data_IF_618128084927
#
_entry.id   IF_618128084927
#
_cell.length_a   1.000
_cell.length_b   1.000
_cell.length_c   1.000
_cell.angle_alpha   90.00
_cell.angle_beta   90.00
_cell.angle_gamma   90.00
#
_symmetry.space_group_name_H-M   'P 1'
#
loop_
_entity.id
_entity.type
_entity.pdbx_description
1 polymer ?
#
# COMPACT_ATOMS: atom_id res chain seq x y z
N UNK A 1 -25.33 -6.84 -4.60
CA UNK A 1 -24.11 -5.76 -4.93
C UNK A 1 -23.07 -5.84 -4.27
N UNK A 2 -22.24 -6.07 -5.25
CA UNK A 2 -20.55 -6.39 -4.02
C UNK A 2 -20.60 -5.20 -3.63
N UNK A 3 -20.46 -5.73 -2.35
CA UNK A 3 -20.13 -4.02 -1.29
C UNK A 3 -19.19 -3.79 -1.67
N UNK A 4 -19.21 -2.56 -1.85
CA UNK A 4 -17.52 -1.89 -1.62
C UNK A 4 -17.26 -0.98 -3.16
N UNK A 5 -18.15 -1.79 -4.20
CA UNK A 5 -18.15 -0.80 -5.41
C UNK A 5 -18.60 0.01 -5.27
N UNK A 6 -18.19 1.54 -5.66
CA UNK A 6 -19.05 3.16 -5.68
C UNK A 6 -20.16 3.08 -7.20
N UNK A 7 -21.30 3.29 -7.44
CA UNK A 7 -22.08 2.61 -8.26
C UNK A 7 -21.77 3.87 -10.03
N UNK A 8 -20.69 5.02 -9.21
CA UNK A 8 -20.18 5.54 -10.33
C UNK A 8 -18.52 5.21 -10.79
N UNK A 9 -18.29 4.35 -10.67
CA UNK A 9 -16.66 3.84 -10.70
C UNK A 9 -16.74 3.83 -12.42
N UNK A 10 -15.85 4.60 -12.58
CA UNK A 10 -15.17 4.63 -13.97
C UNK A 10 -14.90 3.05 -14.49
N UNK A 11 -15.15 3.18 -15.66
CA UNK A 11 -14.42 1.53 -16.26
C UNK A 11 -12.96 0.84 -15.72
N UNK A 12 -12.59 1.75 -15.65
CA UNK A 12 -11.13 2.15 -15.16
C UNK A 12 -11.04 1.64 -13.87
N UNK A 13 -11.38 2.16 -12.84
CA UNK A 13 -11.69 1.65 -11.54
C UNK A 13 -12.09 0.35 -11.22
N UNK A 14 -13.45 0.14 -12.41
CA UNK A 14 -14.03 -1.30 -12.43
C UNK A 14 -12.71 -2.44 -12.65
N UNK A 15 -12.16 -2.10 -13.53
CA UNK A 15 -10.69 -2.76 -14.12
C UNK A 15 -9.66 -3.22 -13.10
N UNK A 16 -9.40 -2.06 -12.08
CA UNK A 16 -8.72 -2.36 -11.44
C UNK A 16 -9.18 -3.31 -9.67
N UNK A 17 -10.78 -3.19 -9.91
CA UNK A 17 -10.92 -3.93 -8.69
C UNK A 17 -11.12 -5.47 -8.82
N UNK A 18 -10.91 -5.57 -10.52
CA UNK A 18 -11.39 -6.74 -10.95
C UNK A 18 -9.91 -7.98 -10.55
N UNK A 19 -9.23 -6.89 -10.89
CA UNK A 19 -7.44 -7.63 -10.72
C UNK A 19 -7.30 -8.12 -9.86
N UNK A 20 -8.04 -7.59 -8.18
CA UNK A 20 -7.57 -7.57 -6.85
C UNK A 20 -8.18 -8.88 -6.09
N UNK A 21 -9.14 -9.61 -7.19
CA UNK A 21 -9.33 -10.92 -6.51
C UNK A 21 -8.41 -11.84 -6.46
N UNK A 22 -8.32 -12.28 -5.06
CA UNK A 22 -7.42 -13.52 -5.07
C UNK A 22 -8.44 -14.70 -4.43
N UNK A 23 -8.47 -15.99 -5.61
CA UNK A 23 -9.02 -17.00 -5.22
C UNK A 23 -8.42 -18.18 -4.43
N UNK A 24 -7.08 -17.86 -4.38
CA UNK A 24 -6.17 -19.20 -3.80
C UNK A 24 -6.24 -18.80 -2.00
N UNK A 25 -5.69 -20.11 -1.46
CA UNK A 25 -6.04 -20.09 0.45
C UNK A 25 -4.66 -19.35 1.07
N UNK A 26 -4.34 -18.28 0.88
CA UNK A 26 -3.62 -17.71 1.75
C UNK A 26 -2.80 -18.22 3.23
N UNK A 27 -1.91 -18.64 3.45
CA UNK A 27 -0.65 -19.35 4.11
C UNK A 27 -1.19 -18.00 5.54
N UNK A 28 -1.19 -18.34 6.55
CA UNK A 28 -1.21 -17.57 7.72
C UNK A 28 0.69 -17.74 8.07
N UNK A 29 1.20 -16.65 8.10
CA UNK A 29 2.56 -16.42 8.62
C UNK A 29 2.05 -15.25 9.71
N UNK A 30 3.20 -15.38 10.50
CA UNK A 30 3.65 -14.64 11.68
C UNK A 30 3.89 -12.65 10.83
N UNK A 31 3.29 -11.87 11.22
CA UNK A 31 3.16 -10.40 10.97
C UNK A 31 2.54 -10.15 9.51
N UNK A 32 1.34 -10.92 8.56
CA UNK A 32 0.83 -11.38 7.71
C UNK A 32 -0.49 -11.44 8.39
N UNK A 33 -1.28 -10.62 8.22
CA UNK A 33 -2.56 -10.02 8.13
C UNK A 33 -3.55 -9.96 7.05
N UNK A 34 -4.07 -11.00 6.26
CA UNK A 34 -5.24 -10.65 5.19
C UNK A 34 -6.12 -10.23 5.59
N UNK A 35 -6.54 -9.20 4.86
CA UNK A 35 -7.98 -8.42 4.70
C UNK A 35 -8.27 -8.13 3.67
N UNK A 36 -9.77 -7.70 3.73
CA UNK A 36 -10.93 -8.03 2.63
C UNK A 36 -10.89 -6.21 2.52
N UNK A 37 -10.01 -5.70 1.61
CA UNK A 37 -9.98 -4.36 1.17
C UNK A 37 -10.98 -3.98 0.17
N UNK A 38 -12.12 -2.98 0.33
CA UNK A 38 -12.76 -3.33 -0.73
C UNK A 38 -12.39 -1.68 -1.72
N UNK A 39 -13.10 -1.39 -2.65
CA UNK A 39 -12.84 -1.01 -3.51
C UNK A 39 -12.75 0.88 -3.15
N UNK A 40 -13.79 0.89 -2.36
CA UNK A 40 -13.87 2.15 -1.92
C UNK A 40 -13.03 2.59 -0.92
N UNK A 41 -12.61 1.56 -0.50
CA UNK A 41 -11.69 2.09 0.82
C UNK A 41 -10.08 2.25 0.11
N UNK A 42 -9.78 2.43 -0.97
CA UNK A 42 -8.51 2.49 -1.55
C UNK A 42 -8.83 3.63 -2.91
N UNK A 43 -9.90 3.50 -2.54
CA UNK A 43 -10.24 4.87 -3.98
C UNK A 43 -8.77 6.44 -4.46
N UNK A 44 -8.17 6.22 -3.34
CA UNK A 44 -7.18 7.44 -3.52
C UNK A 44 -5.84 6.58 -4.37
N UNK A 45 -6.12 5.11 -4.41
CA UNK A 45 -4.37 4.89 -5.02
C UNK A 45 -4.85 5.02 -6.40
N UNK A 46 -5.57 5.51 -7.53
CA UNK A 46 -5.63 5.89 -8.60
C UNK A 46 -4.84 7.00 -8.75
N UNK A 47 -4.56 7.96 -7.83
CA UNK A 47 -3.49 8.83 -7.56
C UNK A 47 -2.42 8.70 -7.59
N UNK A 48 -2.23 7.54 -6.85
CA UNK A 48 -0.90 7.48 -6.71
C UNK A 48 0.12 6.55 -7.74
N UNK A 49 -0.73 5.64 -8.08
CA UNK A 49 -0.13 4.18 -8.84
C UNK A 49 -0.50 3.98 -10.57
N UNK A 50 -1.77 4.89 -10.07
CA UNK A 50 -2.85 4.82 -11.37
C UNK A 50 -3.62 3.95 -11.30
N UNK A 51 -3.44 2.88 -10.50
CA UNK A 51 -4.14 1.81 -9.50
C UNK A 51 -3.38 0.44 -9.97
N UNK A 52 -1.90 0.59 -10.06
CA UNK A 52 -1.10 -0.38 -10.88
C UNK A 52 -0.39 -1.05 -9.78
N UNK A 53 -0.53 -2.77 -9.37
CA UNK A 53 0.09 -3.26 -8.26
C UNK A 53 1.45 -3.43 -9.06
N UNK A 54 1.94 -3.49 -10.16
CA UNK A 54 3.55 -3.87 -10.81
C UNK A 54 3.81 -2.26 -11.44
N UNK A 55 3.45 -0.99 -10.29
CA UNK A 55 4.48 0.10 -11.02
C UNK A 55 5.44 -0.07 -9.87
N UNK A 56 6.32 0.72 -11.33
CA UNK A 56 7.51 0.79 -11.01
C UNK A 56 8.01 2.06 -10.83
N UNK A 57 9.37 2.45 -10.42
CA UNK A 57 9.95 3.65 -10.16
C UNK A 57 9.48 4.61 -11.17
N UNK A 58 8.81 6.14 -11.16
CA UNK A 58 8.62 6.72 -11.69
C UNK A 58 9.37 8.54 -11.33
N UNK A 59 8.98 9.08 -12.36
CA UNK A 59 9.75 10.38 -12.34
C UNK A 59 8.78 11.51 -11.62
N UNK A 60 7.74 10.86 -11.34
CA UNK A 60 6.32 11.55 -10.02
C UNK A 60 6.94 12.15 -9.01
N UNK A 61 7.61 10.57 -8.39
CA UNK A 61 8.45 10.50 -6.79
C UNK A 61 9.66 10.96 -6.73
N UNK A 62 10.14 10.80 -7.86
CA UNK A 62 11.57 11.37 -7.77
C UNK A 62 12.61 10.02 -7.48
N UNK A 63 11.48 8.68 -8.29
CA UNK A 63 12.23 7.35 -8.53
C UNK A 63 12.23 6.82 -7.36
N UNK A 64 11.51 7.07 -5.72
CA UNK A 64 11.54 6.31 -4.79
C UNK A 64 10.31 5.36 -4.28
N UNK A 65 9.70 5.45 -5.04
CA UNK A 65 8.68 4.10 -4.87
C UNK A 65 8.01 3.11 -6.07
N UNK A 66 7.54 1.93 -5.40
CA UNK A 66 7.24 1.18 -6.53
C UNK A 66 5.80 0.75 -5.63
N UNK A 67 5.21 -0.09 -6.29
CA UNK A 67 3.66 -0.43 -6.71
C UNK A 67 2.82 0.32 -6.32
N UNK A 68 0.92 -0.36 -6.04
CA UNK A 68 -0.10 0.03 -5.78
C UNK A 68 -0.14 1.14 -4.78
N UNK A 69 0.36 1.03 -3.46
CA UNK A 69 0.80 2.36 -2.68
C UNK A 69 1.49 2.71 -2.46
N UNK A 70 2.54 3.25 -3.90
CA UNK A 70 3.68 3.76 -3.81
C UNK A 70 4.68 3.24 -2.31
N UNK A 71 5.10 2.02 -2.19
CA UNK A 71 6.48 1.89 -0.78
C UNK A 71 7.15 2.49 -0.80
N UNK A 72 7.96 3.71 -0.33
CA UNK A 72 8.71 4.66 -0.53
C UNK A 72 9.98 3.81 0.18
N UNK A 73 10.84 3.12 -0.77
CA UNK A 73 12.12 3.01 -0.63
C UNK A 73 13.37 3.84 1.31
N UNK A 74 12.71 4.62 1.25
CA UNK A 74 13.18 4.86 2.81
C UNK A 74 12.61 4.78 3.71
N UNK A 75 11.22 3.96 3.48
CA UNK A 75 10.42 3.68 4.89
C UNK A 75 10.13 2.15 4.57
N UNK A 76 9.01 1.66 3.57
CA UNK A 76 7.98 1.28 3.46
C UNK A 76 8.62 -0.12 2.92
N UNK A 77 9.13 0.30 1.74
CA UNK A 77 9.56 -0.94 0.52
C UNK A 77 10.00 -2.24 1.06
N UNK A 78 11.27 -1.81 1.68
CA UNK A 78 12.18 -3.02 1.84
C UNK A 78 11.36 -3.69 3.17
N UNK A 79 10.64 -3.13 4.05
CA UNK A 79 10.39 -4.31 5.18
C UNK A 79 8.99 -4.81 4.03
N UNK A 80 7.88 -4.15 3.44
CA UNK A 80 7.03 -5.06 2.14
C UNK A 80 7.71 -6.18 1.92
N UNK A 81 8.77 -5.86 1.38
CA UNK A 81 10.18 -7.21 0.34
C UNK A 81 10.21 -8.13 1.83
N UNK A 82 10.73 -8.20 2.48
CA UNK A 82 10.77 -8.61 3.60
C UNK A 82 9.24 -9.42 4.40
N UNK A 83 8.54 -8.83 4.25
CA UNK A 83 7.25 -9.90 4.58
C UNK A 83 7.03 -10.48 3.44
N UNK A 84 6.65 -10.11 2.45
CA UNK A 84 6.32 -11.01 1.10
C UNK A 84 7.13 -12.32 1.26
N UNK A 85 8.48 -12.06 1.22
CA UNK A 85 9.97 -13.22 0.90
C UNK A 85 9.75 -14.09 1.96
N UNK A 86 9.04 -13.39 3.67
CA UNK A 86 9.12 -14.30 4.73
C UNK A 86 7.58 -15.15 4.55
N UNK A 87 6.38 -14.83 4.02
CA UNK A 87 5.49 -15.22 3.56
C UNK A 87 5.58 -16.35 3.04
N UNK A 88 6.61 -16.79 1.99
CA UNK A 88 6.62 -17.50 0.97
C UNK A 88 8.36 -17.67 0.44
N UNK A 89 9.19 -17.80 0.93
CA UNK A 89 10.42 -17.47 0.84
C UNK A 89 11.22 -18.16 -0.92
N UNK A 90 10.71 -19.79 -1.20
CA UNK A 90 10.81 -20.47 -2.13
C UNK A 90 10.25 -19.29 -3.35
N UNK A 91 8.85 -19.07 -3.08
CA UNK A 91 8.68 -18.39 -4.57
C UNK A 91 8.69 -16.77 -4.62
N UNK A 92 8.95 -16.05 -3.60
CA UNK A 92 9.50 -15.01 -3.71
C UNK A 92 11.39 -14.77 -3.73
N UNK A 93 11.43 -15.87 -3.92
CA UNK A 93 13.16 -15.94 -3.62
C UNK A 93 13.95 -14.42 -4.54
N UNK A 94 13.15 -14.00 -5.33
CA UNK A 94 13.91 -12.88 -6.13
C UNK A 94 13.93 -11.54 -5.51
N UNK A 95 12.96 -11.32 -4.44
CA UNK A 95 13.27 -10.42 -3.94
C UNK A 95 14.34 -10.48 -2.40
N UNK A 96 15.43 -11.59 -2.64
CA UNK A 96 16.09 -11.37 -1.62
C UNK A 96 17.24 -10.70 -1.64
N UNK A 97 18.15 -10.35 -2.96
CA UNK A 97 18.84 -9.64 -3.35
C UNK A 97 18.31 -8.24 -3.09
N UNK A 98 17.53 -8.04 -3.54
CA UNK A 98 17.18 -6.36 -3.53
C UNK A 98 16.56 -6.17 -1.51
N UNK A 99 16.64 -7.09 -0.80
CA UNK A 99 16.42 -7.49 0.80
C UNK A 99 17.79 -7.54 1.29
N UNK A 100 18.65 -7.72 0.97
CA UNK A 100 20.58 -8.07 1.00
C UNK A 100 20.91 -6.59 0.95
N UNK A 101 20.49 -5.59 0.19
CA UNK A 101 20.90 -4.66 -0.45
C UNK A 101 20.01 -3.64 0.21
N UNK A 102 19.07 -3.82 0.71
CA UNK A 102 18.27 -2.52 1.56
C UNK A 102 18.75 -1.35 1.99
N UNK A 103 19.37 -1.60 2.51
CA UNK A 103 20.47 -0.27 3.07
C UNK A 103 20.93 0.65 2.25
N UNK A 104 21.50 0.29 1.36
CA UNK A 104 21.81 0.80 0.08
C UNK A 104 20.86 1.49 -0.62
N UNK A 105 19.74 1.05 -1.10
CA UNK A 105 18.61 0.92 -1.79
C UNK A 105 17.33 2.18 -0.84
N UNK A 106 17.66 1.94 0.49
CA UNK A 106 16.75 2.97 1.57
C UNK A 106 17.69 4.36 1.19
N UNK A 107 19.31 4.15 1.08
CA UNK A 107 19.85 5.53 1.15
C UNK A 107 19.68 6.06 -0.25
N UNK A 108 19.17 7.61 0.53
CA UNK A 108 18.57 8.78 -0.66
C UNK A 108 19.74 8.83 -1.67
N UNK A 109 21.08 8.95 -0.74
CA UNK A 109 22.23 9.28 -2.02
C UNK A 109 22.36 8.34 -2.99
N UNK A 110 22.08 7.42 -3.14
CA UNK A 110 21.86 6.38 -4.27
C UNK A 110 21.00 6.57 -5.28
N UNK A 111 20.99 7.01 -6.29
CA UNK A 111 20.23 6.99 -7.28
C UNK A 111 19.48 5.81 -7.53
N UNK A 112 18.34 5.65 -8.32
CA UNK A 112 17.78 4.46 -8.59
C UNK A 112 17.69 4.57 -10.19
N UNK A 113 17.16 6.00 -10.60
CA UNK A 113 17.84 6.51 -11.76
C UNK A 113 18.55 7.46 -11.89
N UNK A 114 19.21 7.73 -13.44
CA UNK A 114 20.31 8.19 -13.75
C UNK A 114 20.63 7.79 -15.52
N UNK A 115 20.91 9.39 -15.98
CA UNK A 115 21.52 9.15 -17.17
C UNK A 115 20.42 8.76 -18.13
N UNK A 116 18.76 8.55 -18.24
CA UNK A 116 17.74 8.64 -18.62
C UNK A 116 17.59 6.55 -18.80
N UNK A 117 17.83 5.55 -17.57
CA UNK A 117 17.44 4.65 -16.89
C UNK A 117 17.54 4.51 -15.95
N UNK A 118 17.47 3.41 -15.47
CA UNK A 118 17.40 2.84 -14.20
C UNK A 118 18.86 2.31 -13.84
N UNK A 119 19.32 2.96 -12.85
CA UNK A 119 20.67 2.11 -12.10
C UNK A 119 20.71 0.70 -12.05
N UNK A 120 21.52 0.67 -11.58
CA UNK A 120 22.18 -1.43 -11.44
C UNK A 120 21.31 -1.21 -9.86
N UNK A 121 21.30 -0.68 -8.96
CA UNK A 121 20.61 -0.76 -7.99
C UNK A 121 19.28 -0.46 -7.83
N UNK A 122 18.74 0.45 -9.04
CA UNK A 122 17.45 0.68 -9.53
C UNK A 122 16.58 -0.43 -9.94
N UNK A 123 17.57 -1.18 -10.59
CA UNK A 123 17.09 -2.34 -11.40
C UNK A 123 16.88 -3.60 -10.65
N UNK A 124 17.86 -3.74 -9.34
CA UNK A 124 17.86 -4.70 -8.62
C UNK A 124 16.47 -4.26 -7.31
N UNK A 125 16.15 -3.18 -7.20
CA UNK A 125 14.77 -3.15 -6.26
C UNK A 125 13.68 -3.50 -7.44
N UNK A 126 13.72 -2.90 -8.54
CA UNK A 126 12.58 -2.93 -9.55
C UNK A 126 11.83 -4.21 -10.06
N UNK A 127 13.43 -5.02 -10.63
CA UNK A 127 13.40 -6.24 -11.18
C UNK A 127 12.67 -7.38 -10.36
N UNK A 128 12.92 -6.97 -8.98
CA UNK A 128 12.63 -8.08 -7.81
C UNK A 128 11.45 -7.50 -7.69
N UNK A 129 10.85 -6.57 -7.67
CA UNK A 129 9.36 -6.37 -7.21
C UNK A 129 8.44 -6.87 -8.27
N UNK A 130 8.96 -6.34 -9.14
CA UNK A 130 8.30 -6.82 -10.92
C UNK A 130 8.21 -8.10 -11.01
N UNK A 131 9.36 -8.85 -10.82
CA UNK A 131 9.22 -10.51 -10.28
C UNK A 131 8.43 -11.11 -9.55
N UNK A 132 7.98 -11.07 -8.39
CA UNK A 132 7.38 -11.16 -7.55
C UNK A 132 6.28 -11.09 -8.04
N UNK A 133 5.21 -9.89 -8.44
CA UNK A 133 4.13 -9.41 -9.03
C UNK A 133 4.28 -10.55 -10.66
N UNK A 134 5.17 -10.73 -11.22
CA UNK A 134 4.44 -11.66 -12.49
C UNK A 134 4.25 -12.97 -12.17
N UNK A 135 5.18 -13.46 -10.73
CA UNK A 135 5.01 -14.94 -10.26
C UNK A 135 3.89 -15.15 -9.92
N UNK A 136 3.26 -14.53 -9.01
CA UNK A 136 1.88 -14.64 -8.58
C UNK A 136 1.07 -12.88 -8.14
N UNK A 137 0.42 -12.70 -9.29
CA UNK A 137 -0.03 -11.28 -9.87
C UNK A 137 -1.41 -11.22 -8.34
N UNK A 138 -1.90 -12.42 -8.30
CA UNK A 138 -2.96 -11.64 -7.02
C UNK A 138 -2.74 -11.93 -5.52
N UNK A 139 -1.75 -13.21 -5.45
CA UNK A 139 -1.12 -13.69 -4.04
C UNK A 139 -0.50 -11.97 -3.80
N UNK A 140 0.46 -11.73 -4.88
CA UNK A 140 1.56 -10.66 -4.71
C UNK A 140 0.40 -9.28 -4.19
N UNK A 141 -0.42 -9.27 -5.01
CA UNK A 141 -1.06 -8.05 -4.79
C UNK A 141 -2.53 -8.38 -3.51
N UNK A 142 -2.33 -8.80 -2.79
CA UNK A 142 -3.10 -9.45 -1.58
C UNK A 142 -2.39 -8.92 -0.29
N UNK A 143 -0.63 -9.62 -0.70
CA UNK A 143 0.32 -9.26 0.38
C UNK A 143 0.47 -7.63 0.40
N UNK A 144 0.64 -7.06 -0.58
CA UNK A 144 0.23 -5.29 -0.80
C UNK A 144 -0.83 -4.43 0.17
N UNK A 145 -2.14 -5.26 -0.38
CA UNK A 145 -3.17 -4.95 0.76
C UNK A 145 -2.76 -5.06 2.09
N UNK A 146 -2.21 -6.08 1.85
CA UNK A 146 -2.31 -6.46 3.74
C UNK A 146 -1.21 -6.23 4.45
N UNK A 147 -0.25 -5.66 3.78
CA UNK A 147 0.57 -4.79 4.44
C UNK A 147 0.57 -3.51 4.59
N UNK A 148 -0.40 -2.65 3.45
CA UNK A 148 -0.57 -1.52 3.38
C UNK A 148 -1.52 -1.32 4.64
N UNK A 149 -2.40 -2.23 4.93
CA UNK A 149 -3.53 -1.76 5.80
C UNK A 149 -3.47 -2.13 7.41
N UNK A 150 -2.10 -3.22 7.55
CA UNK A 150 -1.87 -3.46 8.56
C UNK A 150 -1.36 -2.19 9.17
N UNK A 151 -0.17 -1.93 8.03
CA UNK A 151 0.91 -1.01 8.73
C UNK A 151 0.70 0.23 8.48
N UNK A 152 -0.58 1.28 7.69
CA UNK A 152 -1.13 2.56 8.28
C UNK A 152 -2.20 2.65 8.64
N UNK A 153 -3.25 1.73 7.71
CA UNK A 153 -4.69 2.19 8.28
C UNK A 153 -5.24 1.74 9.53
N UNK A 154 -4.58 0.42 9.74
CA UNK A 154 -5.43 -0.01 11.06
C UNK A 154 -4.79 0.48 11.91
N UNK A 155 -3.25 1.06 12.02
CA UNK A 155 -2.42 2.03 12.87
C UNK A 155 -3.24 3.40 13.57
N UNK A 156 -3.45 3.78 12.20
CA UNK A 156 -4.47 5.13 12.30
C UNK A 156 -5.90 4.88 12.86
N UNK A 157 -6.41 4.20 12.52
CA UNK A 157 -7.94 3.86 13.27
C UNK A 157 -7.44 3.32 15.12
N UNK A 158 -6.61 2.40 14.92
CA UNK A 158 -6.60 2.17 15.96
C UNK A 158 -6.11 3.65 17.12
N UNK A 159 -5.32 4.83 16.47
CA UNK A 159 -4.72 5.88 17.35
C UNK A 159 -6.31 6.65 17.53
N UNK A 160 -6.69 7.31 16.19
CA UNK A 160 -8.22 7.66 16.46
C UNK A 160 -9.23 6.92 17.33
N UNK A 161 -9.01 6.02 17.75
CA UNK A 161 -9.94 5.55 19.01
C UNK A 161 -9.63 5.66 20.45
N UNK A 162 -7.83 5.17 20.42
CA UNK A 162 -7.47 5.59 21.74
C UNK A 162 -7.09 6.71 22.02
N UNK A 163 -6.69 7.86 21.64
CA UNK A 163 -6.31 9.23 21.92
C UNK A 163 -7.31 10.37 21.59
N UNK A 164 -7.86 10.23 20.22
CA UNK A 164 -9.10 11.14 20.24
C UNK A 164 -10.96 10.28 20.72
N UNK A 165 -11.04 9.82 21.01
CA UNK A 165 -12.48 8.58 21.32
C UNK A 165 -13.29 8.45 19.88
N UNK A 166 -12.55 8.16 18.54
CA UNK A 166 -13.21 8.50 17.85
C UNK A 166 -13.35 6.76 17.05
N UNK A 167 -14.12 6.63 16.82
CA UNK A 167 -14.56 5.13 16.50
C UNK A 167 -14.95 5.74 14.94
N UNK A 168 -14.16 4.89 13.89
CA UNK A 168 -14.69 4.52 12.57
C UNK A 168 -14.79 3.73 12.10
N UNK A 169 -14.54 2.46 13.30
CA UNK A 169 -14.75 1.15 12.42
C UNK A 169 -16.23 0.53 11.56
N UNK A 170 -17.44 1.29 12.27
CA UNK A 170 -18.32 1.40 11.60
C UNK A 170 -18.89 2.41 10.29
N UNK A 171 -17.87 2.98 9.97
CA UNK A 171 -18.35 3.78 9.09
C UNK A 171 -18.04 3.54 7.70
N UNK A 172 -18.58 4.26 7.08
CA UNK A 172 -18.76 3.84 5.13
C UNK A 172 -17.15 4.02 4.82
N UNK A 173 -16.86 2.86 3.92
CA UNK A 173 -15.61 2.38 3.80
C UNK A 173 -14.77 3.93 2.65
N UNK A 174 -15.70 4.96 2.43
CA UNK A 174 -14.95 6.02 1.65
C UNK A 174 -14.29 6.51 2.57
N UNK A 175 -15.47 6.76 4.03
CA UNK A 175 -14.49 7.66 5.09
C UNK A 175 -13.42 6.86 5.74
N UNK A 176 -13.43 5.45 5.91
CA UNK A 176 -12.47 4.68 5.82
C UNK A 176 -11.21 5.60 5.23
N UNK A 177 -11.50 4.68 4.26
CA UNK A 177 -10.29 5.13 2.58
C UNK A 177 -9.50 6.58 2.63
N UNK A 178 -10.52 7.72 3.45
CA UNK A 178 -9.94 9.19 3.26
C UNK A 178 -9.02 9.01 4.18
N UNK A 179 -9.20 8.27 6.14
CA UNK A 179 -8.43 8.04 7.00
C UNK A 179 -6.85 7.44 6.08
N UNK A 180 -7.12 6.32 5.11
CA UNK A 180 -5.77 6.14 4.78
C UNK A 180 -5.21 6.62 4.14
N UNK A 181 -5.93 7.41 2.89
CA UNK A 181 -5.26 8.13 1.75
C UNK A 181 -4.13 9.42 2.75
N UNK A 182 -4.93 9.78 3.55
CA UNK A 182 -4.12 10.93 4.71
C UNK A 182 -3.59 10.37 5.46
N UNK A 183 -3.30 9.05 5.87
CA UNK A 183 -1.90 7.99 6.50
C UNK A 183 -0.88 7.85 5.42
N UNK A 184 -1.45 7.28 4.22
CA UNK A 184 -0.61 6.88 3.24
C UNK A 184 0.44 8.14 2.52
N UNK A 185 -0.11 9.26 2.65
CA UNK A 185 0.71 10.72 2.24
C UNK A 185 1.76 11.02 3.34
N UNK A 186 0.90 11.25 4.46
CA UNK A 186 1.79 11.69 5.78
C UNK A 186 2.45 11.00 6.36
N UNK A 187 1.98 9.38 6.44
CA UNK A 187 2.83 8.46 7.36
C UNK A 187 1.77 8.55 8.77
N UNK A 188 1.81 7.13 9.42
CA UNK A 188 1.34 7.18 10.70
C UNK A 188 1.48 7.92 11.99
N UNK A 189 2.29 8.96 11.84
CA UNK A 189 3.16 9.83 12.69
C UNK A 189 2.28 11.42 12.37
N UNK A 190 2.20 11.99 10.48
CA UNK A 190 2.01 13.23 10.41
C UNK A 190 0.99 13.45 10.36
N UNK A 191 -0.14 11.84 10.10
CA UNK A 191 -1.24 12.24 9.82
C UNK A 191 -2.17 12.78 10.91
N UNK A 192 -1.82 13.04 12.37
CA UNK A 192 -2.60 12.52 13.19
C UNK A 192 -2.58 14.24 13.90
N UNK A 193 -1.81 15.02 13.10
CA UNK A 193 -2.32 16.76 13.58
C UNK A 193 -3.46 17.13 12.77
N UNK A 194 -3.64 16.59 11.47
CA UNK A 194 -4.85 16.44 10.11
C UNK A 194 -5.87 16.22 11.05
N UNK A 195 -5.74 15.11 11.75
CA UNK A 195 -7.03 14.67 12.66
C UNK A 195 -7.54 15.65 13.95
N UNK A 196 -6.54 16.14 14.66
CA UNK A 196 -6.56 16.83 15.86
C UNK A 196 -7.44 18.04 15.60
N UNK A 197 -6.92 19.36 14.04
CA UNK A 197 -7.18 19.80 13.55
C UNK A 197 -8.83 19.38 12.77
N UNK A 198 -8.77 18.74 12.65
CA UNK A 198 -10.43 18.42 12.00
C UNK A 198 -11.42 18.58 13.19
N UNK A 199 -11.22 18.36 14.21
CA UNK A 199 -12.44 18.68 15.11
C UNK A 199 -13.39 17.58 15.24
N UNK A 200 -13.02 16.60 15.26
CA UNK A 200 -14.01 15.36 14.75
C UNK A 200 -14.67 15.11 16.02
N UNK A 201 -15.97 14.40 15.89
CA UNK A 201 -16.96 14.04 16.67
C UNK A 201 -17.62 12.56 16.25
N UNK A 202 -17.83 11.90 16.97
CA UNK A 202 -18.40 10.26 16.46
C UNK A 202 -20.34 10.87 16.50
N UNK A 203 -20.37 12.06 16.72
CA UNK A 203 -22.03 12.40 16.36
C UNK A 203 -22.43 12.65 14.62
N UNK A 204 -20.90 12.79 13.95
CA UNK A 204 -21.10 13.71 12.56
C UNK A 204 -21.73 12.76 11.56
N UNK A 205 -22.11 12.79 10.71
CA UNK A 205 -22.14 12.02 9.98
C UNK A 205 -21.17 11.93 8.51
N UNK A 206 -21.10 10.70 7.88
CA UNK A 206 -20.17 10.38 6.91
C UNK A 206 -19.99 11.12 5.97
N UNK A 207 -20.87 12.59 5.40
CA UNK A 207 -20.87 13.48 4.87
C UNK A 207 -19.76 14.40 5.39
N UNK A 208 -20.41 15.09 7.00
CA UNK A 208 -19.23 15.97 7.14
C UNK A 208 -18.00 15.50 7.45
#
# INVERSE_FOLDING_TARGET
PTPGVASDATDIDKGLYTQQSFSGVLRSVQGVSFVNVTPEMKYFTKYESHGNYNQGFSYGDGYNALGYYQFDRRWSLIPFMKQAYNYNPEKYCMLKDAIDRGSEISNTSNAMYANGQLTELGHIAQDAFQGAYDTDPAEFSALQDAYAYNSYYAVTEAWLKSALGIDISGRADCVKGMVWSITNMCGTGGCRDFFRWANLSNDMSDRE
#
